data_IF_967178981728
#
_entry.id   IF_967178981728
#
_cell.length_a   1.000
_cell.length_b   1.000
_cell.length_c   1.000
_cell.angle_alpha   90.00
_cell.angle_beta   90.00
_cell.angle_gamma   90.00
#
_symmetry.space_group_name_H-M   'P 1'
#
loop_
_entity.id
_entity.type
_entity.pdbx_description
1 polymer ?
#
# COMPACT_ATOMS: atom_id res chain seq x y z
N UNK A 1 -9.29 18.79 5.08
CA UNK A 1 -9.93 18.47 4.10
C UNK A 1 -8.95 18.67 2.66
N UNK A 2 -7.88 18.91 2.64
CA UNK A 2 -7.24 19.58 1.68
C UNK A 2 -6.75 18.72 0.75
N UNK A 3 -6.26 16.81 1.61
CA UNK A 3 -5.79 15.99 0.78
C UNK A 3 -6.95 15.12 0.19
N UNK A 4 -8.39 15.62 0.63
CA UNK A 4 -9.29 14.51 -0.03
C UNK A 4 -10.13 15.33 -1.01
N UNK A 5 -9.21 16.64 -1.74
CA UNK A 5 -9.65 17.37 -2.93
C UNK A 5 -8.79 16.00 -4.48
N UNK A 6 -9.67 15.78 -5.27
CA UNK A 6 -8.83 14.72 -6.28
C UNK A 6 -7.67 15.34 -7.31
N UNK A 7 -7.36 16.31 -7.50
CA UNK A 7 -6.47 16.95 -8.10
C UNK A 7 -5.41 16.96 -7.11
N UNK A 8 -5.58 17.03 -6.10
CA UNK A 8 -4.07 17.29 -4.70
C UNK A 8 -3.79 15.99 -4.97
N UNK A 9 -4.39 14.80 -4.07
CA UNK A 9 -3.97 13.57 -4.13
C UNK A 9 -3.70 13.02 -5.55
N UNK A 10 -4.12 13.17 -6.40
CA UNK A 10 -3.60 12.83 -8.00
C UNK A 10 -2.11 13.40 -7.91
N UNK A 11 -1.85 14.39 -8.04
CA UNK A 11 -0.40 15.09 -8.15
C UNK A 11 0.45 14.28 -7.29
N UNK A 12 0.24 13.85 -5.82
CA UNK A 12 0.89 13.25 -4.99
C UNK A 12 1.30 11.57 -5.49
N UNK A 13 -0.08 11.55 -6.03
CA UNK A 13 0.02 9.80 -6.64
C UNK A 13 1.18 9.75 -7.57
N UNK A 14 1.28 10.69 -8.54
CA UNK A 14 2.11 10.91 -9.71
C UNK A 14 3.49 11.03 -9.33
N UNK A 15 3.67 11.69 -8.22
CA UNK A 15 5.16 12.13 -7.35
C UNK A 15 5.84 10.59 -6.88
N UNK A 16 4.82 9.97 -6.07
CA UNK A 16 5.32 8.96 -5.38
C UNK A 16 5.27 7.68 -5.51
N UNK A 17 4.32 7.44 -6.44
CA UNK A 17 4.29 6.13 -7.12
C UNK A 17 3.11 5.00 -6.04
N UNK A 18 2.26 5.73 -5.63
CA UNK A 18 1.44 4.88 -4.75
C UNK A 18 -0.01 5.15 -5.29
N UNK A 19 -0.55 4.25 -5.30
CA UNK A 19 -2.39 4.38 -5.39
C UNK A 19 -2.98 5.29 -3.81
N UNK A 20 -3.53 6.17 -4.16
CA UNK A 20 -4.01 6.49 -2.97
C UNK A 20 -5.91 6.04 -2.75
N UNK A 21 -6.09 6.33 -1.87
CA UNK A 21 -8.03 5.97 -1.37
C UNK A 21 -8.90 6.28 -2.01
N UNK A 22 -8.87 7.53 -2.87
CA UNK A 22 -9.75 8.51 -3.66
C UNK A 22 -10.33 8.14 -5.35
N UNK A 23 -11.44 7.17 -5.38
CA UNK A 23 -11.98 7.14 -6.54
C UNK A 23 -11.68 8.32 -7.28
N UNK A 24 -12.55 9.11 -7.01
CA UNK A 24 -12.31 10.68 -7.62
C UNK A 24 -11.50 11.46 -8.33
N UNK A 25 -10.10 10.57 -7.85
CA UNK A 25 -8.79 11.13 -7.87
C UNK A 25 -8.26 10.49 -9.70
N UNK A 26 -8.53 9.07 -9.21
CA UNK A 26 -8.20 8.21 -10.75
C UNK A 26 -8.00 8.61 -12.01
N UNK A 27 -8.75 9.57 -12.45
CA UNK A 27 -8.74 9.74 -13.92
C UNK A 27 -7.83 10.93 -14.05
N UNK A 28 -7.75 11.47 -12.94
CA UNK A 28 -6.95 12.74 -12.91
C UNK A 28 -5.27 12.16 -12.72
N UNK A 29 -4.91 10.79 -12.32
CA UNK A 29 -3.41 10.54 -12.22
C UNK A 29 -3.10 10.39 -13.96
N UNK A 30 -1.70 10.48 -13.56
CA UNK A 30 -1.44 10.08 -14.85
C UNK A 30 -1.31 9.11 -15.31
N UNK A 31 -1.43 8.32 -16.79
CA UNK A 31 -2.09 7.30 -17.50
C UNK A 31 -0.08 6.19 -16.93
N UNK A 32 0.74 6.54 -17.20
CA UNK A 32 1.86 5.82 -16.62
C UNK A 32 1.77 5.22 -15.30
N UNK A 33 0.82 5.52 -14.11
CA UNK A 33 0.78 5.24 -12.54
C UNK A 33 -0.64 4.59 -12.89
N UNK A 34 -1.65 5.25 -13.34
CA UNK A 34 -2.85 4.48 -13.16
C UNK A 34 -3.35 3.41 -14.24
N UNK A 35 -2.64 3.09 -15.23
CA UNK A 35 -1.90 1.19 -15.82
C UNK A 35 -1.54 0.74 -15.51
N UNK A 36 -0.80 1.11 -14.45
CA UNK A 36 0.63 0.34 -14.22
C UNK A 36 -0.29 -0.83 -13.11
N UNK A 37 -0.25 -2.27 -13.60
CA UNK A 37 -0.68 -3.24 -12.60
C UNK A 37 0.21 -3.54 -11.18
N UNK A 38 1.04 -2.52 -10.76
CA UNK A 38 1.95 -2.74 -9.39
C UNK A 38 1.67 -2.13 -8.72
N UNK A 39 0.77 -1.11 -9.16
CA UNK A 39 0.38 -0.17 -8.46
C UNK A 39 -0.92 0.06 -8.14
N UNK A 40 -1.65 -0.16 -9.18
CA UNK A 40 -3.46 -0.38 -9.12
C UNK A 40 -3.58 -1.54 -10.28
N UNK A 41 -3.62 -2.58 -9.19
CA UNK A 41 -3.36 -4.17 -9.56
C UNK A 41 -5.31 -4.53 -10.19
N UNK A 42 -5.07 -5.43 -10.80
CA UNK A 42 -6.49 -5.87 -11.07
C UNK A 42 -7.08 -6.73 -10.17
N UNK A 43 -8.54 -7.28 -10.17
CA UNK A 43 -9.46 -7.48 -9.81
C UNK A 43 -8.42 -8.97 -9.37
N UNK A 44 -8.32 -10.13 -10.05
CA UNK A 44 -7.58 -11.17 -9.57
C UNK A 44 -6.41 -11.36 -8.99
N UNK A 45 -5.65 -10.19 -9.10
CA UNK A 45 -4.11 -9.96 -8.43
C UNK A 45 -4.88 -9.33 -6.79
N UNK A 46 -5.73 -8.19 -7.05
CA UNK A 46 -6.08 -8.25 -5.59
C UNK A 46 -6.96 -8.75 -4.53
N UNK A 47 -7.78 -9.92 -5.49
CA UNK A 47 -8.18 -11.11 -4.29
C UNK A 47 -7.31 -12.10 -4.00
N UNK A 48 -5.86 -11.60 -4.19
CA UNK A 48 -4.96 -13.30 -3.45
C UNK A 48 -4.51 -11.85 -1.98
N UNK A 49 -4.56 -10.78 -2.16
CA UNK A 49 -3.89 -9.70 -0.63
C UNK A 49 -4.72 -9.60 0.30
N UNK A 50 -4.27 -10.01 1.40
CA UNK A 50 -4.03 -10.30 2.86
C UNK A 50 -4.31 -8.75 3.32
N UNK A 51 -4.81 -8.85 4.37
CA UNK A 51 -4.55 -7.62 5.29
C UNK A 51 -3.93 -8.45 6.90
N UNK A 52 -2.80 -7.73 7.12
CA UNK A 52 -2.63 -8.03 9.08
C UNK A 52 -3.41 -7.85 9.70
N UNK A 53 -3.60 -8.91 10.41
CA UNK A 53 -4.66 -8.63 12.11
C UNK A 53 -3.95 -8.55 13.39
N UNK A 54 -4.08 -7.94 14.06
CA UNK A 54 -3.89 -7.27 14.99
C UNK A 54 -3.49 -9.11 16.10
N UNK A 55 -2.31 -8.86 16.66
CA UNK A 55 -2.16 -10.10 17.11
C UNK A 55 -1.60 -10.10 19.11
N UNK A 56 -1.54 -11.24 19.78
CA UNK A 56 -1.77 -11.07 21.30
C UNK A 56 -0.03 -10.94 21.24
N UNK A 57 0.11 -10.21 22.44
CA UNK A 57 1.50 -9.83 22.89
C UNK A 57 2.44 -11.07 23.25
N UNK A 58 1.95 -12.32 22.85
CA UNK A 58 2.93 -13.57 23.11
C UNK A 58 3.16 -13.96 21.36
N UNK A 59 2.48 -13.53 20.45
CA UNK A 59 2.82 -13.92 19.42
C UNK A 59 3.68 -12.72 18.99
N UNK A 60 3.51 -11.52 19.43
CA UNK A 60 4.52 -10.54 18.67
C UNK A 60 5.82 -10.50 19.28
N UNK A 61 6.16 -10.81 20.40
CA UNK A 61 6.96 -11.65 21.40
C UNK A 61 7.74 -12.52 20.32
N UNK A 62 6.98 -13.49 20.40
CA UNK A 62 7.96 -14.54 19.06
C UNK A 62 8.44 -13.49 17.84
N UNK A 63 7.46 -13.04 17.19
CA UNK A 63 8.00 -12.87 15.73
C UNK A 63 9.08 -11.32 15.89
N UNK A 64 8.82 -10.86 16.94
CA UNK A 64 9.97 -9.88 16.62
C UNK A 64 11.22 -10.34 17.68
N UNK A 65 11.34 -11.67 18.32
CA UNK A 65 12.83 -12.35 18.29
C UNK A 65 13.09 -13.11 17.06
N UNK A 66 12.16 -13.81 16.81
CA UNK A 66 12.45 -14.15 15.62
C UNK A 66 13.24 -13.46 14.03
N UNK A 67 12.53 -12.37 14.00
CA UNK A 67 12.72 -11.47 13.22
C UNK A 67 14.16 -10.55 13.32
N UNK A 68 14.87 -10.62 14.90
CA UNK A 68 16.36 -9.88 15.65
C UNK A 68 17.06 -11.29 14.94
N UNK A 69 16.66 -12.12 15.13
CA UNK A 69 17.56 -13.71 15.05
C UNK A 69 17.58 -13.83 13.21
N UNK A 70 17.01 -13.73 12.32
CA UNK A 70 17.37 -13.80 11.11
C UNK A 70 18.16 -12.12 10.66
N UNK A 71 17.93 -10.96 11.36
CA UNK A 71 18.57 -10.45 10.87
C UNK A 71 20.08 -10.03 11.33
N UNK A 72 20.22 -10.72 12.28
CA UNK A 72 21.84 -10.56 12.97
C UNK A 72 22.82 -11.55 12.12
N UNK A 73 21.85 -12.94 11.81
CA UNK A 73 22.46 -14.09 10.85
C UNK A 73 23.02 -15.04 11.51
N UNK A 74 22.20 -14.85 12.88
CA UNK A 74 21.95 -16.26 13.87
C UNK A 74 21.31 -16.92 13.59
#
# INVERSE_FOLDING_TARGET
>A
NYLMRPEVIAHISDHVYYANGNKASVPLVSEAIRNNPAIYPPADVFAKLFTLKVQDPKIDRVRTRAWTKVKSGK
#
